data_IF_853325135511
#
_entry.id   IF_853325135511
#
_cell.length_a   1.000
_cell.length_b   1.000
_cell.length_c   1.000
_cell.angle_alpha   90.00
_cell.angle_beta   90.00
_cell.angle_gamma   90.00
#
_symmetry.space_group_name_H-M   'P 1'
#
loop_
_entity.id
_entity.type
_entity.pdbx_description
1 polymer ?
#
# COMPACT_ATOMS: atom_id res chain seq x y z
N UNK A 1 10.72 5.50 -16.42
CA UNK A 1 11.45 6.40 -15.58
C UNK A 1 10.85 7.74 -15.05
N UNK A 2 10.30 8.69 -16.08
CA UNK A 2 10.76 10.34 -16.26
C UNK A 2 9.65 10.70 -15.56
N UNK A 3 8.02 9.94 -15.50
CA UNK A 3 6.98 10.49 -14.90
C UNK A 3 7.01 10.67 -13.28
N UNK A 4 7.37 9.43 -12.85
CA UNK A 4 7.34 9.68 -11.31
C UNK A 4 8.16 10.78 -10.76
N UNK A 5 9.02 11.04 -11.13
CA UNK A 5 9.91 12.78 -11.12
C UNK A 5 9.63 13.62 -10.81
N UNK A 6 8.74 13.81 -12.34
CA UNK A 6 7.96 15.35 -12.45
C UNK A 6 6.84 15.62 -11.55
N UNK A 7 6.03 14.49 -11.53
CA UNK A 7 5.02 14.15 -10.65
C UNK A 7 5.39 14.37 -9.27
N UNK A 8 6.78 13.65 -8.63
CA UNK A 8 7.00 14.45 -7.39
C UNK A 8 7.70 15.93 -7.14
N UNK A 9 8.60 16.48 -8.48
CA UNK A 9 8.60 18.12 -8.58
C UNK A 9 7.83 18.60 -8.32
N UNK A 10 6.32 18.49 -9.26
CA UNK A 10 5.28 19.32 -9.44
C UNK A 10 4.59 19.74 -8.06
N UNK A 11 4.80 18.60 -7.06
CA UNK A 11 4.12 18.35 -6.08
C UNK A 11 4.80 19.29 -4.99
N UNK A 12 5.90 19.18 -5.04
CA UNK A 12 7.34 19.68 -4.11
C UNK A 12 6.80 21.23 -4.39
N UNK A 13 6.73 21.76 -6.06
CA UNK A 13 6.76 23.17 -6.01
C UNK A 13 5.47 23.85 -5.98
N UNK A 14 4.44 23.26 -5.67
CA UNK A 14 3.29 23.58 -5.05
C UNK A 14 2.66 23.94 -3.56
N UNK A 15 3.52 22.77 -3.51
CA UNK A 15 3.71 22.99 -1.82
C UNK A 15 4.67 24.06 -0.97
N UNK A 16 5.78 24.70 -1.73
CA UNK A 16 6.40 26.03 -1.79
C UNK A 16 6.01 27.57 -2.65
N UNK A 17 4.82 26.70 -2.85
CA UNK A 17 4.39 28.01 -3.49
C UNK A 17 3.12 28.08 -2.63
N UNK A 18 2.80 27.36 -2.06
CA UNK A 18 1.46 27.52 -0.88
C UNK A 18 2.16 28.35 -0.05
N UNK A 19 3.00 27.62 0.41
CA UNK A 19 4.24 28.27 1.82
C UNK A 19 4.56 30.07 1.08
N UNK A 20 5.16 30.18 0.18
CA UNK A 20 5.37 31.12 -0.10
C UNK A 20 4.48 32.47 -0.03
N UNK A 21 3.46 31.63 -0.54
CA UNK A 21 2.23 32.36 -0.70
C UNK A 21 1.50 32.99 1.30
N UNK A 22 1.61 31.98 1.96
CA UNK A 22 1.02 32.54 2.93
C UNK A 22 2.25 33.41 3.71
N UNK A 23 3.54 32.88 3.30
CA UNK A 23 4.41 34.05 3.86
C UNK A 23 4.35 35.28 3.64
N UNK A 24 4.38 35.41 2.37
CA UNK A 24 3.55 36.64 1.63
C UNK A 24 2.31 37.38 2.63
N UNK A 25 1.27 37.22 2.85
CA UNK A 25 0.33 37.13 3.76
C UNK A 25 0.40 37.61 4.82
N UNK A 26 1.34 36.70 5.95
CA UNK A 26 2.31 36.79 7.00
C UNK A 26 2.96 38.25 6.69
N UNK A 27 4.02 38.57 5.92
CA UNK A 27 4.14 40.26 6.09
C UNK A 27 3.36 41.52 5.77
N UNK A 28 2.55 40.85 5.34
CA UNK A 28 1.27 41.72 5.24
C UNK A 28 0.75 42.17 6.47
N UNK A 29 0.53 40.95 7.02
CA UNK A 29 -0.14 41.37 8.39
C UNK A 29 1.02 41.78 9.55
N UNK A 30 2.22 41.43 9.42
CA UNK A 30 3.28 42.21 9.93
C UNK A 30 3.43 43.80 9.53
N UNK A 31 3.22 43.90 8.69
CA UNK A 31 3.14 45.29 8.20
C UNK A 31 1.98 45.71 8.64
N UNK A 32 1.33 45.64 8.22
CA UNK A 32 -0.21 46.31 9.13
C UNK A 32 -0.03 46.44 10.81
N UNK A 33 0.41 45.43 11.59
CA UNK A 33 0.62 45.53 12.88
C UNK A 33 1.75 46.79 13.46
N UNK A 34 2.71 46.36 12.46
CA UNK A 34 3.75 47.84 12.81
C UNK A 34 3.33 49.20 12.84
N UNK A 35 1.87 49.10 12.22
CA UNK A 35 1.33 50.58 11.68
C UNK A 35 0.39 50.97 12.18
N UNK A 36 -0.23 50.09 13.16
CA UNK A 36 -0.88 50.30 14.20
C UNK A 36 -0.79 50.15 15.71
N UNK A 37 0.38 48.85 15.82
CA UNK A 37 0.51 48.76 17.19
C UNK A 37 -0.24 48.13 17.97
N UNK A 38 0.34 47.99 19.34
CA UNK A 38 -1.04 47.39 20.23
C UNK A 38 -0.82 45.83 20.14
N UNK A 39 -2.42 45.26 20.36
CA UNK A 39 -2.56 44.45 20.22
C UNK A 39 -2.82 43.63 18.80
N UNK A 40 -2.68 44.20 17.72
CA UNK A 40 -2.53 43.64 16.51
C UNK A 40 -1.52 42.97 16.02
N UNK A 41 -0.27 42.84 16.86
CA UNK A 41 1.28 41.94 16.78
C UNK A 41 0.30 40.52 17.01
N UNK A 42 -0.56 40.10 17.39
CA UNK A 42 -0.92 38.75 17.88
C UNK A 42 -1.90 38.32 17.13
N UNK A 43 -1.83 39.15 15.52
CA UNK A 43 -2.31 38.68 14.17
C UNK A 43 -1.76 37.96 13.92
N UNK A 44 0.02 38.10 13.26
CA UNK A 44 0.80 37.35 12.50
C UNK A 44 1.03 36.47 13.58
N UNK A 45 1.04 36.48 14.68
CA UNK A 45 1.35 34.95 15.66
C UNK A 45 0.35 33.71 15.19
N UNK A 46 -0.85 34.35 15.09
CA UNK A 46 -1.47 33.05 14.37
C UNK A 46 -1.35 32.97 12.65
N UNK A 47 -1.09 33.47 12.43
CA UNK A 47 -0.23 33.42 11.09
C UNK A 47 0.78 32.18 10.60
N UNK A 48 1.45 32.98 11.68
CA UNK A 48 2.90 31.88 11.90
C UNK A 48 2.55 30.54 12.53
N UNK A 49 1.77 30.63 13.52
CA UNK A 49 1.05 28.98 13.87
C UNK A 49 0.14 28.18 12.88
N UNK A 50 -0.45 29.36 12.30
CA UNK A 50 -1.34 28.63 10.40
C UNK A 50 -0.24 28.16 9.58
N UNK A 51 0.54 28.52 9.18
CA UNK A 51 1.59 28.26 8.36
C UNK A 51 2.21 27.10 8.86
N UNK A 52 2.57 27.22 10.22
CA UNK A 52 3.28 25.66 11.16
C UNK A 52 2.72 24.55 10.90
N UNK A 53 0.88 24.67 11.24
CA UNK A 53 0.74 23.84 11.17
C UNK A 53 -0.17 23.30 9.42
N UNK A 54 0.25 24.45 8.77
CA UNK A 54 0.10 23.88 7.57
C UNK A 54 1.13 23.09 6.77
N UNK A 55 2.40 23.33 7.25
CA UNK A 55 3.52 22.10 7.37
C UNK A 55 3.37 21.26 7.85
N UNK A 56 3.15 21.12 9.00
CA UNK A 56 3.30 20.05 10.01
C UNK A 56 1.58 18.97 9.49
N UNK A 57 0.93 19.74 8.51
CA UNK A 57 -0.46 18.75 8.20
C UNK A 57 -0.60 17.69 7.35
N UNK A 58 0.70 16.81 7.50
CA UNK A 58 1.14 15.52 7.21
C UNK A 58 1.01 14.54 8.19
N UNK A 59 1.88 14.96 9.32
CA UNK A 59 1.89 14.31 10.82
C UNK A 59 0.66 14.44 11.43
N UNK A 60 0.34 15.94 11.89
CA UNK A 60 -0.61 16.39 13.01
C UNK A 60 -1.64 17.09 12.14
N UNK A 61 -2.20 16.59 11.90
CA UNK A 61 -3.32 17.02 10.89
C UNK A 61 -4.76 17.59 11.96
N UNK A 62 -4.73 17.02 12.47
CA UNK A 62 -5.88 17.17 13.05
C UNK A 62 -5.48 18.07 14.42
N UNK A 63 -4.71 17.91 15.17
CA UNK A 63 -3.57 18.37 16.28
C UNK A 63 -3.31 19.91 15.92
N UNK A 64 -3.46 20.12 14.64
CA UNK A 64 -2.94 21.33 14.02
C UNK A 64 -3.74 22.39 13.86
N UNK A 65 -4.66 21.59 13.10
CA UNK A 65 -6.04 22.36 12.48
C UNK A 65 -7.06 22.81 13.54
N UNK A 66 -6.99 22.28 15.15
CA UNK A 66 -7.70 22.47 16.00
C UNK A 66 -6.68 23.53 16.98
N UNK A 67 -5.51 23.45 17.21
CA UNK A 67 -4.88 24.12 17.51
C UNK A 67 -4.86 25.70 17.18
N UNK A 68 -4.97 25.65 15.63
CA UNK A 68 -4.92 27.01 14.77
C UNK A 68 -6.57 27.81 15.16
N UNK A 69 -7.28 26.49 15.64
CA UNK A 69 -9.26 27.16 15.49
C UNK A 69 -9.00 27.84 16.95
N UNK A 70 -8.28 27.05 18.09
CA UNK A 70 -8.37 27.54 19.62
C UNK A 70 -7.89 29.36 19.76
N UNK A 71 -6.35 28.98 19.16
CA UNK A 71 -6.04 30.17 18.95
C UNK A 71 -6.44 31.59 18.49
N UNK A 72 -6.96 31.61 16.78
CA UNK A 72 -7.47 32.14 16.35
C UNK A 72 -9.42 32.71 17.11
N UNK A 73 -9.85 32.11 18.20
CA UNK A 73 -11.01 32.56 18.68
C UNK A 73 -10.04 32.52 20.04
N UNK A 74 -9.55 32.75 20.66
CA UNK A 74 -8.88 33.33 22.12
C UNK A 74 -8.51 34.47 21.95
N UNK A 75 -8.04 35.17 20.78
CA UNK A 75 -7.14 36.43 19.92
C UNK A 75 -8.45 36.92 19.13
N UNK A 76 -9.44 36.65 18.94
CA UNK A 76 -10.47 37.00 18.67
C UNK A 76 -11.41 37.61 20.05
N UNK A 77 -12.01 37.05 20.85
CA UNK A 77 -12.57 37.21 22.11
C UNK A 77 -11.68 38.24 22.69
N UNK A 78 -9.93 38.44 22.76
CA UNK A 78 -9.12 39.24 23.70
C UNK A 78 -9.64 40.20 22.60
N UNK A 79 -9.17 40.66 21.47
CA UNK A 79 -9.37 42.04 21.16
C UNK A 79 -10.67 42.46 20.90
N UNK A 80 -12.11 41.96 21.06
CA UNK A 80 -13.20 42.34 21.21
C UNK A 80 -13.49 42.33 22.97
N UNK A 81 -12.92 42.27 23.20
CA UNK A 81 -12.92 42.52 24.70
C UNK A 81 -12.12 43.81 25.36
N UNK A 82 -11.49 43.88 24.55
CA UNK A 82 -10.37 45.39 24.27
C UNK A 82 -10.91 46.29 23.73
N UNK A 83 -11.94 46.06 22.77
CA UNK A 83 -12.72 47.46 21.77
C UNK A 83 -11.53 47.60 21.06
N UNK A 84 -10.39 47.13 20.85
CA UNK A 84 -9.08 47.10 20.09
C UNK A 84 -9.44 47.16 18.55
N UNK A 85 -9.46 48.15 17.93
CA UNK A 85 -9.67 47.90 16.32
C UNK A 85 -9.08 47.21 15.23
N UNK A 86 -8.94 46.01 15.13
CA UNK A 86 -7.89 45.39 14.31
C UNK A 86 -8.16 44.98 12.89
N UNK A 87 -7.51 44.42 12.26
CA UNK A 87 -7.02 43.18 10.79
C UNK A 87 -7.69 42.21 11.13
N UNK A 88 -8.67 41.76 10.22
CA UNK A 88 -8.53 40.25 10.43
C UNK A 88 -6.50 39.63 9.66
N UNK A 89 -6.50 38.45 10.31
CA UNK A 89 -5.29 38.30 9.76
C UNK A 89 -5.49 37.21 8.15
N UNK A 90 -4.77 37.98 7.28
CA UNK A 90 -5.01 37.09 5.92
C UNK A 90 -3.82 35.85 5.74
N UNK A 91 -3.05 35.71 6.29
CA UNK A 91 -2.10 34.21 7.02
C UNK A 91 -2.63 33.56 7.34
N UNK A 92 -3.75 33.85 8.30
CA UNK A 92 -4.09 32.68 9.27
C UNK A 92 -5.40 32.58 8.76
N UNK A 93 -6.31 33.32 7.79
CA UNK A 93 -7.59 32.95 7.10
C UNK A 93 -6.94 31.94 5.78
N UNK A 94 -6.09 31.91 5.33
CA UNK A 94 -5.40 31.18 4.13
C UNK A 94 -5.13 30.05 4.60
N UNK A 95 -4.37 29.90 5.52
CA UNK A 95 -3.97 28.59 6.20
C UNK A 95 -5.10 27.91 6.88
N UNK A 96 -6.40 28.95 7.53
CA UNK A 96 -7.38 27.36 8.03
C UNK A 96 -8.02 27.38 6.35
N UNK A 97 -8.14 28.34 5.72
CA UNK A 97 -8.76 27.61 4.41
C UNK A 97 -8.28 26.36 3.88
N UNK A 98 -6.86 26.62 3.94
CA UNK A 98 -6.44 25.39 3.19
C UNK A 98 -6.45 23.96 4.14
N UNK A 99 -5.96 24.12 5.28
CA UNK A 99 -6.51 23.15 6.41
C UNK A 99 -7.93 22.61 6.36
N UNK A 100 -8.86 23.45 6.27
CA UNK A 100 -9.96 22.77 5.74
C UNK A 100 -10.41 21.90 4.92
N UNK A 101 -9.65 22.36 3.61
CA UNK A 101 -9.91 21.62 2.69
C UNK A 101 -9.11 20.20 2.61
N UNK A 102 -7.78 19.90 3.62
CA UNK A 102 -7.13 19.21 3.86
C UNK A 102 -8.30 18.09 4.69
N UNK A 103 -9.02 18.81 6.21
CA UNK A 103 -9.83 18.29 6.80
C UNK A 103 -11.06 16.95 6.35
N UNK A 104 -11.30 17.96 5.12
CA UNK A 104 -12.65 17.66 4.43
C UNK A 104 -11.94 16.15 3.81
N UNK A 105 -11.19 16.25 3.39
CA UNK A 105 -10.38 15.27 2.06
C UNK A 105 -10.42 14.24 2.73
N UNK A 106 -9.42 14.46 3.90
CA UNK A 106 -8.93 13.23 4.59
C UNK A 106 -9.52 12.67 6.05
N UNK A 107 -10.27 13.57 6.55
CA UNK A 107 -10.75 12.97 8.01
C UNK A 107 -11.85 11.98 7.86
N UNK A 108 -11.76 11.11 8.93
CA UNK A 108 -13.36 10.14 8.65
C UNK A 108 -13.09 9.80 10.67
N UNK A 109 -14.69 9.52 10.30
CA UNK A 109 -15.89 9.47 9.57
C UNK A 109 -16.06 10.92 8.77
N UNK A 110 -17.14 10.85 7.66
CA UNK A 110 -17.15 12.00 7.22
C UNK A 110 -17.93 13.37 8.03
N UNK A 111 -18.86 12.61 8.85
CA UNK A 111 -19.89 13.44 10.01
C UNK A 111 -18.40 14.06 10.61
N UNK A 112 -17.11 13.85 11.69
CA UNK A 112 -16.41 15.04 12.05
C UNK A 112 -15.55 15.62 10.61
N UNK A 113 -15.22 15.23 9.79
CA UNK A 113 -15.24 16.59 9.05
C UNK A 113 -15.57 17.36 8.57
N UNK A 114 -17.08 17.32 8.83
CA UNK A 114 -18.01 18.20 8.41
C UNK A 114 -18.57 19.22 9.60
N UNK A 115 -18.17 18.42 10.73
CA UNK A 115 -18.65 19.04 12.22
C UNK A 115 -17.22 20.32 12.20
N UNK A 116 -15.87 19.60 12.05
CA UNK A 116 -15.24 20.59 11.80
C UNK A 116 -14.83 21.40 10.53
N UNK A 117 -15.17 21.29 10.01
CA UNK A 117 -15.49 22.56 8.45
C UNK A 117 -16.66 23.66 8.98
N UNK A 118 -17.51 23.18 9.42
CA UNK A 118 -18.20 23.87 10.27
C UNK A 118 -17.99 25.06 11.04
N UNK A 119 -17.29 24.57 11.99
CA UNK A 119 -16.46 25.15 13.05
C UNK A 119 -15.90 26.43 12.39
N UNK A 120 -14.85 25.73 11.17
CA UNK A 120 -13.67 26.68 10.60
C UNK A 120 -14.85 27.60 10.48
N UNK A 121 -15.90 27.78 10.03
CA UNK A 121 -16.75 28.52 9.31
C UNK A 121 -17.04 29.60 10.43
N UNK A 122 -17.58 29.35 11.58
CA UNK A 122 -18.16 29.74 12.67
C UNK A 122 -16.90 31.13 13.33
N UNK A 123 -15.90 30.24 13.50
CA UNK A 123 -14.49 30.97 14.18
C UNK A 123 -13.92 32.02 12.52
N UNK A 124 -14.13 31.82 11.48
CA UNK A 124 -13.58 32.88 10.37
C UNK A 124 -14.91 34.16 10.47
N UNK A 125 -16.07 33.52 10.86
CA UNK A 125 -17.01 34.62 10.42
C UNK A 125 -16.97 35.52 12.37
N UNK A 126 -16.56 35.00 13.06
CA UNK A 126 -16.12 35.87 14.15
C UNK A 126 -14.56 36.48 14.21
N UNK A 127 -14.09 36.04 13.44
CA UNK A 127 -12.86 36.92 13.14
C UNK A 127 -13.23 37.98 12.14
N UNK A 128 -13.93 38.15 11.15
CA UNK A 128 -14.67 39.09 10.65
C UNK A 128 -15.49 40.13 11.51
N UNK A 129 -16.42 39.36 12.22
CA UNK A 129 -17.01 40.83 13.31
C UNK A 129 -16.69 40.99 14.12
N UNK A 130 -15.65 40.12 14.60
CA UNK A 130 -14.83 40.42 16.20
C UNK A 130 -13.57 41.19 15.94
N UNK A 131 -12.84 41.53 15.04
CA UNK A 131 -11.29 42.41 14.86
C UNK A 131 -11.86 43.61 13.58
N UNK A 132 -13.14 43.73 13.14
CA UNK A 132 -13.47 44.91 12.33
C UNK A 132 -14.38 45.80 13.11
N UNK A 133 -14.15 46.43 13.57
CA UNK A 133 -14.62 48.22 14.06
C UNK A 133 -15.50 48.74 13.15
N UNK A 134 -14.63 48.95 11.83
CA UNK A 134 -15.37 50.24 10.97
C UNK A 134 -16.25 50.21 10.22
N UNK A 135 -17.16 49.33 10.00
CA UNK A 135 -18.37 48.83 9.30
C UNK A 135 -18.70 48.32 7.47
N UNK A 136 -16.89 47.83 7.76
CA UNK A 136 -16.47 46.70 6.51
C UNK A 136 -16.80 44.99 7.08
N UNK A 137 -17.55 45.38 8.05
CA UNK A 137 -17.57 43.51 8.69
C UNK A 137 -18.82 42.77 7.67
N UNK A 138 -19.75 43.27 7.29
CA UNK A 138 -20.49 42.30 6.14
C UNK A 138 -19.89 42.14 4.66
N UNK A 139 -18.99 43.18 4.21
CA UNK A 139 -18.66 42.68 3.04
C UNK A 139 -17.62 41.91 3.10
N UNK A 140 -16.56 41.87 4.44
CA UNK A 140 -15.46 41.27 4.90
C UNK A 140 -15.83 39.38 5.25
N UNK A 141 -17.00 39.41 6.06
CA UNK A 141 -17.41 38.13 6.36
C UNK A 141 -18.18 37.43 5.21
N UNK A 142 -18.83 38.32 3.73
CA UNK A 142 -19.39 37.47 2.64
C UNK A 142 -17.78 37.19 2.07
N UNK A 143 -16.55 37.89 1.84
CA UNK A 143 -15.69 37.38 1.21
C UNK A 143 -15.17 35.88 2.52
N UNK A 144 -15.15 36.27 3.22
CA UNK A 144 -14.57 34.80 4.00
C UNK A 144 -15.28 34.05 4.01
N UNK A 145 -17.15 34.21 3.90
CA UNK A 145 -18.01 33.13 3.52
C UNK A 145 -17.62 31.95 2.12
N UNK A 146 -17.42 32.94 1.33
CA UNK A 146 -16.83 32.56 -0.04
C UNK A 146 -16.00 32.08 -0.30
N UNK A 147 -14.67 32.36 0.27
CA UNK A 147 -13.57 31.52 0.53
C UNK A 147 -13.89 30.48 1.08
N UNK A 148 -14.30 30.02 2.68
CA UNK A 148 -14.70 28.77 2.79
C UNK A 148 -15.53 28.01 2.10
N UNK A 149 -16.30 28.65 1.24
CA UNK A 149 -17.33 27.80 0.52
C UNK A 149 -16.76 27.47 -0.34
N UNK A 150 -15.46 27.97 -1.13
CA UNK A 150 -15.00 27.18 -2.27
C UNK A 150 -13.62 25.95 -1.73
N UNK A 151 -13.43 26.41 -0.75
CA UNK A 151 -12.36 25.67 0.10
C UNK A 151 -13.05 23.97 0.85
N UNK A 152 -14.30 24.36 1.50
CA UNK A 152 -14.94 23.69 1.57
C UNK A 152 -15.80 22.41 0.06
N UNK A 153 -16.51 23.27 -1.02
CA UNK A 153 -16.39 22.69 -1.87
C UNK A 153 -14.91 21.44 -2.78
N UNK A 154 -13.78 22.36 -2.68
CA UNK A 154 -12.73 22.01 -3.27
C UNK A 154 -12.72 20.69 -2.36
N UNK A 155 -12.59 20.80 -1.10
CA UNK A 155 -12.08 19.47 -0.34
C UNK A 155 -13.20 18.21 -0.68
N UNK A 156 -14.49 18.44 -0.01
CA UNK A 156 -15.68 17.71 -0.83
C UNK A 156 -15.58 17.26 -2.08
N UNK A 157 -15.28 17.79 -3.21
CA UNK A 157 -15.18 17.54 -4.43
C UNK A 157 -13.81 16.38 -4.25
N UNK A 158 -12.48 16.95 -3.61
CA UNK A 158 -11.86 15.96 -4.11
C UNK A 158 -11.42 14.56 -3.49
N UNK A 159 -12.35 14.93 -2.18
CA UNK A 159 -12.69 13.45 -1.54
C UNK A 159 -13.39 12.63 -2.66
N UNK A 160 -14.92 13.43 -3.23
CA UNK A 160 -15.58 12.51 -4.15
C UNK A 160 -14.92 11.52 -5.08
N UNK A 161 -13.48 12.87 -5.51
CA UNK A 161 -12.46 11.82 -6.55
C UNK A 161 -12.13 10.72 -6.24
N UNK A 162 -11.33 11.10 -5.05
CA UNK A 162 -10.88 9.94 -4.43
C UNK A 162 -11.40 8.68 -4.42
N UNK A 163 -12.83 8.47 -3.89
CA UNK A 163 -13.88 7.38 -3.41
C UNK A 163 -13.95 7.16 -4.44
N UNK A 164 -14.30 7.71 -5.59
CA UNK A 164 -14.50 6.80 -7.17
C UNK A 164 -13.34 6.36 -7.46
N UNK A 165 -12.20 6.68 -7.73
CA UNK A 165 -10.89 6.21 -8.20
C UNK A 165 -10.82 4.73 -7.46
N UNK A 166 -10.84 4.79 -6.10
CA UNK A 166 -11.11 3.31 -5.69
C UNK A 166 -12.17 2.42 -5.79
N UNK A 167 -13.24 2.50 -5.71
CA UNK A 167 -14.59 2.26 -6.26
C UNK A 167 -14.19 1.46 -7.75
N UNK A 168 -13.49 2.74 -8.60
CA UNK A 168 -13.54 1.96 -10.15
C UNK A 168 -12.23 0.98 -9.97
N UNK A 169 -11.15 1.13 -9.05
CA UNK A 169 -10.27 -0.07 -8.90
C UNK A 169 -10.58 -1.49 -8.17
N UNK A 170 -11.73 -1.07 -7.55
CA UNK A 170 -12.31 -2.07 -6.77
C UNK A 170 -13.50 -2.80 -7.89
N UNK A 171 -14.32 -2.27 -8.64
CA UNK A 171 -15.03 -2.69 -9.64
C UNK A 171 -14.04 -3.53 -10.95
N UNK A 172 -13.19 -2.69 -11.36
CA UNK A 172 -12.29 -3.41 -12.47
C UNK A 172 -11.86 -4.79 -11.67
N UNK A 173 -10.89 -4.52 -10.42
CA UNK A 173 -10.87 -6.28 -10.17
C UNK A 173 -11.98 -7.33 -9.74
N UNK A 174 -12.98 -6.52 -9.51
CA UNK A 174 -14.06 -7.86 -9.49
C UNK A 174 -14.59 -8.08 -10.74
N UNK A 175 -13.92 -7.34 -11.95
CA UNK A 175 -14.75 -7.89 -13.71
C UNK A 175 -13.53 -8.86 -13.57
N UNK A 176 -12.74 -8.27 -13.60
CA UNK A 176 -11.26 -9.40 -13.69
C UNK A 176 -11.60 -11.07 -13.27
N UNK A 177 -11.65 -10.93 -11.85
CA UNK A 177 -11.93 -11.99 -11.05
C UNK A 177 -13.45 -12.51 -11.45
N UNK A 178 -14.07 -12.19 -12.10
CA UNK A 178 -15.57 -12.77 -12.40
C UNK A 178 -15.03 -13.64 -14.02
N UNK A 179 -14.43 -12.64 -14.54
CA UNK A 179 -13.75 -13.05 -16.45
C UNK A 179 -12.93 -14.58 -15.73
N UNK A 180 -11.77 -14.02 -15.40
CA UNK A 180 -11.23 -15.21 -14.57
C UNK A 180 -11.87 -16.51 -14.42
N UNK A 181 -12.82 -16.45 -13.53
CA UNK A 181 -13.66 -17.67 -13.01
C UNK A 181 -14.69 -18.01 -14.26
N UNK A 182 -14.98 -17.30 -14.90
CA UNK A 182 -15.21 -18.06 -16.78
C UNK A 182 -14.66 -18.73 -17.39
N UNK A 183 -13.40 -18.68 -17.42
CA UNK A 183 -12.51 -19.06 -18.23
C UNK A 183 -11.99 -20.32 -17.08
N UNK A 184 -11.92 -20.41 -16.09
CA UNK A 184 -12.11 -21.47 -15.18
C UNK A 184 -12.97 -22.75 -15.36
N UNK A 185 -13.82 -22.18 -15.49
CA UNK A 185 -15.21 -23.01 -15.86
C UNK A 185 -15.40 -23.49 -16.70
N UNK A 186 -15.48 -22.73 -17.65
CA UNK A 186 -15.22 -23.17 -19.51
C UNK A 186 -14.02 -24.17 -19.93
N UNK A 187 -12.42 -23.83 -18.80
CA UNK A 187 -11.70 -24.85 -19.00
C UNK A 187 -12.03 -26.59 -18.52
N UNK A 188 -12.54 -26.28 -17.30
CA UNK A 188 -13.34 -27.46 -16.28
C UNK A 188 -14.08 -28.39 -17.23
N UNK A 189 -15.25 -27.65 -18.05
CA UNK A 189 -16.57 -27.92 -18.88
C UNK A 189 -15.77 -28.70 -20.09
N UNK A 190 -14.86 -28.23 -20.69
CA UNK A 190 -14.02 -28.86 -21.47
C UNK A 190 -13.53 -29.87 -21.54
N UNK A 191 -12.57 -29.65 -20.59
CA UNK A 191 -11.44 -30.99 -20.22
C UNK A 191 -12.54 -32.13 -19.55
N UNK A 192 -13.86 -32.12 -18.52
CA UNK A 192 -14.59 -33.23 -18.28
C UNK A 192 -15.09 -33.68 -19.54
N UNK A 193 -15.71 -32.50 -20.48
CA UNK A 193 -16.76 -33.26 -21.45
C UNK A 193 -15.57 -33.78 -22.52
N UNK A 194 -14.61 -33.82 -22.21
CA UNK A 194 -13.28 -34.66 -23.80
C UNK A 194 -12.99 -35.88 -22.75
N UNK A 195 -12.82 -36.11 -21.44
CA UNK A 195 -12.61 -37.12 -20.72
C UNK A 195 -14.01 -38.13 -20.91
N UNK A 196 -15.26 -37.51 -20.82
CA UNK A 196 -16.89 -38.30 -20.76
C UNK A 196 -16.72 -39.44 -21.73
N UNK A 197 -16.78 -38.21 -22.91
CA UNK A 197 -16.55 -38.72 -24.10
C UNK A 197 -15.57 -39.88 -24.59
N UNK A 198 -14.49 -39.61 -24.05
CA UNK A 198 -13.18 -40.60 -24.21
C UNK A 198 -13.67 -42.26 -23.42
N UNK A 199 -14.02 -41.89 -22.06
CA UNK A 199 -14.51 -43.36 -21.30
C UNK A 199 -15.85 -44.07 -22.26
N UNK A 200 -16.64 -43.26 -22.70
CA UNK A 200 -17.86 -43.58 -23.47
C UNK A 200 -17.38 -44.65 -24.75
N UNK A 201 -16.46 -43.92 -25.31
CA UNK A 201 -15.64 -44.68 -26.14
C UNK A 201 -14.78 -45.56 -26.28
N UNK A 202 -14.05 -45.64 -25.39
CA UNK A 202 -13.49 -47.00 -25.05
C UNK A 202 -14.05 -48.11 -24.17
N UNK A 203 -15.55 -47.70 -23.42
CA UNK A 203 -16.63 -48.73 -23.28
C UNK A 203 -17.03 -49.11 -24.56
N UNK A 204 -17.54 -48.77 -25.26
CA UNK A 204 -18.20 -49.06 -26.43
C UNK A 204 -17.20 -50.57 -27.11
N UNK A 205 -15.80 -49.61 -27.45
CA UNK A 205 -15.13 -50.74 -28.19
C UNK A 205 -14.35 -51.97 -27.43
N UNK A 206 -14.52 -51.56 -26.16
CA UNK A 206 -13.70 -53.10 -25.21
C UNK A 206 -14.22 -54.55 -25.35
N UNK A 207 -16.21 -54.82 -26.38
CA UNK A 207 -15.80 -55.78 -26.49
C UNK A 207 -15.00 -56.61 -27.47
N UNK A 208 -15.14 -55.23 -28.77
CA UNK A 208 -14.72 -55.60 -29.68
C UNK A 208 -13.26 -55.78 -30.18
N UNK A 209 -12.26 -54.89 -29.28
CA UNK A 209 -11.12 -54.36 -29.48
C UNK A 209 -10.52 -54.37 -28.12
N UNK A 210 -10.23 -55.55 -27.26
CA UNK A 210 -9.93 -55.19 -25.93
C UNK A 210 -8.74 -54.71 -25.60
N UNK A 211 -7.94 -54.51 -26.66
CA UNK A 211 -6.28 -54.02 -26.74
C UNK A 211 -6.32 -52.79 -26.87
N UNK A 212 -7.52 -52.45 -27.15
CA UNK A 212 -7.58 -50.49 -27.22
C UNK A 212 -8.16 -49.96 -26.22
N UNK A 213 -8.63 -50.67 -25.00
CA UNK A 213 -9.21 -50.24 -23.80
C UNK A 213 -7.68 -49.27 -22.55
N UNK A 214 -6.86 -50.25 -22.80
CA UNK A 214 -5.30 -49.67 -22.06
C UNK A 214 -5.32 -48.26 -22.61
N UNK A 215 -5.17 -48.12 -23.91
CA UNK A 215 -4.69 -47.10 -24.49
C UNK A 215 -5.53 -46.17 -24.27
N UNK A 216 -6.71 -46.07 -24.41
CA UNK A 216 -7.12 -44.86 -23.99
C UNK A 216 -7.90 -44.65 -22.34
N UNK A 217 -7.59 -45.44 -21.23
CA UNK A 217 -7.76 -45.16 -20.01
C UNK A 217 -6.28 -44.64 -20.15
N UNK A 218 -4.94 -44.85 -20.75
CA UNK A 218 -4.09 -43.68 -20.16
C UNK A 218 -3.97 -42.83 -21.18
N UNK A 219 -5.01 -42.31 -22.03
CA UNK A 219 -5.20 -41.22 -22.74
C UNK A 219 -6.18 -40.33 -21.64
N UNK A 220 -7.18 -40.92 -21.19
CA UNK A 220 -8.32 -40.20 -20.25
C UNK A 220 -7.42 -40.12 -19.07
N UNK A 221 -6.54 -40.64 -18.29
CA UNK A 221 -5.69 -40.44 -17.06
C UNK A 221 -4.55 -39.16 -17.33
N UNK A 222 -3.74 -38.71 -18.71
CA UNK A 222 -3.31 -38.00 -19.20
C UNK A 222 -4.29 -36.97 -19.37
N UNK A 223 -5.16 -36.77 -19.58
CA UNK A 223 -6.04 -35.34 -20.16
C UNK A 223 -6.52 -34.82 -18.82
N UNK A 224 -7.07 -35.77 -17.69
CA UNK A 224 -7.03 -35.35 -16.28
C UNK A 224 -6.01 -34.61 -15.70
N UNK A 225 -4.87 -35.22 -16.15
CA UNK A 225 -3.68 -34.63 -15.33
C UNK A 225 -3.17 -33.34 -15.79
N UNK A 226 -3.86 -33.33 -16.83
CA UNK A 226 -3.51 -31.64 -17.73
C UNK A 226 -4.24 -31.17 -17.69
N UNK A 227 -5.73 -31.44 -17.02
CA UNK A 227 -6.28 -30.22 -16.67
C UNK A 227 -6.42 -29.70 -15.34
N UNK A 228 -6.13 -31.19 -14.36
CA UNK A 228 -5.63 -30.86 -13.05
C UNK A 228 -4.15 -29.83 -12.92
N UNK A 229 -3.56 -29.61 -13.75
CA UNK A 229 -2.02 -28.65 -13.92
C UNK A 229 -2.76 -27.42 -14.30
N UNK A 230 -3.45 -27.67 -15.79
CA UNK A 230 -3.74 -26.19 -15.56
C UNK A 230 -4.68 -25.40 -15.21
N UNK A 231 -5.69 -25.78 -14.06
CA UNK A 231 -6.83 -25.33 -12.82
C UNK A 231 -5.74 -24.95 -11.74
N UNK A 232 -4.60 -25.79 -11.45
CA UNK A 232 -3.90 -25.22 -10.05
C UNK A 232 -2.88 -24.41 -10.93
N UNK A 233 -2.73 -23.85 -12.23
CA UNK A 233 -1.75 -22.50 -12.36
C UNK A 233 -2.69 -21.44 -12.33
N UNK A 234 -3.69 -21.49 -12.68
CA UNK A 234 -4.56 -20.42 -12.79
C UNK A 234 -5.28 -19.94 -11.62
N UNK A 235 -5.31 -20.76 -10.51
CA UNK A 235 -6.05 -21.00 -9.20
C UNK A 235 -4.48 -20.04 -8.43
N UNK A 236 -3.40 -20.48 -8.51
CA UNK A 236 -2.37 -20.01 -8.49
C UNK A 236 -1.84 -18.15 -8.56
N UNK A 237 -2.09 -18.32 -9.84
CA UNK A 237 -1.98 -16.73 -10.60
C UNK A 237 -3.20 -15.75 -9.54
N UNK A 238 -4.53 -16.61 -9.43
CA UNK A 238 -5.71 -15.40 -8.61
C UNK A 238 -5.34 -15.48 -7.51
N UNK A 239 -4.78 -16.23 -6.57
CA UNK A 239 -4.26 -16.22 -5.19
C UNK A 239 -3.43 -15.34 -4.85
N UNK A 240 -2.29 -15.35 -5.72
CA UNK A 240 -1.13 -14.50 -6.23
C UNK A 240 -1.09 -12.91 -6.35
N UNK A 241 -2.32 -12.72 -6.72
CA UNK A 241 -3.64 -10.90 -7.30
C UNK A 241 -3.94 -10.48 -5.85
N UNK A 242 -4.58 -11.82 -4.95
CA UNK A 242 -5.50 -11.24 -3.73
C UNK A 242 -3.96 -11.33 -2.60
N UNK A 243 -3.32 -12.00 -2.84
CA UNK A 243 -2.02 -11.79 -1.48
C UNK A 243 -1.14 -10.75 -2.41
N UNK A 244 -0.89 -10.00 -3.03
CA UNK A 244 -0.06 -9.08 -3.49
C UNK A 244 -1.25 -7.68 -2.88
N UNK A 245 -2.32 -7.91 -3.35
CA UNK A 245 -2.89 -6.93 -2.55
C UNK A 245 -3.26 -6.31 -1.37
N UNK A 246 -2.93 -7.34 -0.05
CA UNK A 246 -2.93 -7.37 1.16
C UNK A 246 -2.18 -7.02 1.71
N UNK A 247 -0.91 -7.01 1.55
CA UNK A 247 0.56 -7.31 2.19
C UNK A 247 0.78 -5.42 1.89
N UNK A 248 0.75 -4.05 2.64
CA UNK A 248 1.23 -3.39 3.18
C UNK A 248 2.61 -3.71 3.76
N UNK A 249 3.46 -3.22 3.48
CA UNK A 249 5.09 -3.12 3.78
C UNK A 249 5.17 -4.53 5.23
N UNK A 250 5.96 -5.72 3.94
CA UNK A 250 6.31 -6.50 4.47
C UNK A 250 7.74 -5.98 5.16
N UNK A 251 8.36 -6.89 6.71
CA UNK A 251 9.60 -6.18 7.03
C UNK A 251 10.15 -7.49 7.75
N UNK A 252 11.48 -6.70 7.97
CA UNK A 252 12.70 -8.09 7.94
C UNK A 252 12.34 -8.92 9.70
N UNK A 253 11.34 -8.29 10.07
CA UNK A 253 10.91 -9.23 11.30
C UNK A 253 9.55 -9.72 10.65
N UNK A 254 8.82 -10.10 9.96
CA UNK A 254 7.68 -10.78 9.49
C UNK A 254 8.95 -12.13 9.10
N UNK A 255 10.25 -11.85 8.34
CA UNK A 255 10.77 -12.97 7.79
C UNK A 255 11.51 -13.91 9.55
N UNK A 256 11.15 -13.29 10.41
CA UNK A 256 11.36 -14.38 11.73
C UNK A 256 10.36 -15.11 12.20
N UNK A 257 9.23 -14.12 12.33
CA UNK A 257 7.95 -14.67 12.40
C UNK A 257 7.60 -15.41 11.97
N UNK A 258 7.83 -15.92 9.96
CA UNK A 258 7.52 -16.46 9.43
C UNK A 258 8.30 -18.01 9.91
N UNK A 259 9.85 -18.00 10.09
CA UNK A 259 10.79 -18.76 10.79
C UNK A 259 10.45 -19.52 12.02
N UNK A 260 9.78 -18.90 13.17
CA UNK A 260 9.35 -18.93 14.41
C UNK A 260 8.43 -20.40 14.57
N UNK A 261 6.95 -19.70 13.41
CA UNK A 261 6.20 -20.66 12.91
C UNK A 261 5.94 -22.15 12.48
N UNK A 262 7.10 -21.70 11.57
CA UNK A 262 7.74 -22.80 11.10
C UNK A 262 8.35 -24.03 12.08
N UNK A 263 9.14 -23.48 12.96
CA UNK A 263 9.58 -23.85 14.26
C UNK A 263 8.85 -24.93 14.84
N UNK A 264 7.88 -24.18 15.19
CA UNK A 264 6.51 -24.67 16.09
C UNK A 264 5.76 -25.90 15.68
N UNK A 265 5.45 -26.50 14.10
CA UNK A 265 5.24 -27.26 13.60
C UNK A 265 6.40 -28.58 13.00
N UNK A 266 7.59 -27.86 12.69
CA UNK A 266 8.66 -28.32 11.91
C UNK A 266 9.96 -28.67 12.29
N UNK A 267 10.97 -28.76 11.79
CA UNK A 267 12.75 -29.13 12.16
C UNK A 267 12.92 -28.24 12.48
N UNK A 268 13.92 -28.01 13.26
CA UNK A 268 14.59 -26.84 13.95
C UNK A 268 15.25 -25.88 13.06
N UNK A 269 14.68 -24.57 13.14
CA UNK A 269 15.08 -23.77 11.76
C UNK A 269 16.23 -22.86 12.55
N UNK A 270 17.42 -22.18 11.89
CA UNK A 270 17.89 -21.17 12.14
C UNK A 270 17.89 -19.81 11.39
N UNK A 271 17.22 -18.99 11.34
CA UNK A 271 17.26 -17.72 10.82
C UNK A 271 18.45 -16.65 11.37
N UNK A 272 19.72 -16.46 10.22
CA UNK A 272 20.59 -15.58 10.30
C UNK A 272 20.30 -14.07 9.42
N UNK A 273 20.12 -12.77 10.04
CA UNK A 273 19.98 -12.28 8.98
C UNK A 273 21.43 -10.89 9.09
N UNK A 274 22.52 -10.99 8.38
CA UNK A 274 23.28 -10.41 8.13
C UNK A 274 23.51 -9.02 8.45
N UNK A 275 24.92 -8.56 9.48
CA UNK A 275 24.93 -7.55 9.45
C UNK A 275 24.85 -6.21 8.36
N UNK A 276 24.39 -4.96 8.78
CA UNK A 276 24.32 -3.59 7.87
C UNK A 276 23.40 -4.32 6.61
N UNK A 277 22.33 -4.74 6.89
CA UNK A 277 20.74 -4.89 6.39
C UNK A 277 19.70 -4.40 7.19
N UNK A 278 19.18 -2.96 6.45
CA UNK A 278 18.35 -2.20 6.87
C UNK A 278 17.20 -1.84 6.09
N UNK A 279 16.09 -2.13 6.96
CA UNK A 279 14.23 -1.99 6.21
C UNK A 279 14.58 -1.07 5.32
N UNK A 280 14.96 -0.05 5.78
CA UNK A 280 15.05 1.46 5.06
C UNK A 280 15.14 1.66 3.99
N UNK A 281 16.39 1.08 3.79
CA UNK A 281 17.46 0.43 2.35
C UNK A 281 17.26 -0.46 1.10
N UNK A 282 15.90 -1.68 1.70
CA UNK A 282 15.09 -2.06 1.14
C UNK A 282 14.33 -1.73 0.16
N UNK A 283 13.92 -2.14 -1.17
CA UNK A 283 13.03 -1.93 -2.10
C UNK A 283 11.46 -2.83 -1.23
N UNK A 284 10.74 -2.31 -1.10
CA UNK A 284 9.17 -2.90 -0.73
C UNK A 284 9.22 -4.07 -1.33
N UNK A 285 9.68 -3.95 -2.76
CA UNK A 285 9.14 -5.45 -3.58
C UNK A 285 9.88 -6.27 -3.30
N UNK A 286 11.32 -5.95 -3.12
CA UNK A 286 12.37 -6.93 -2.47
C UNK A 286 11.76 -7.44 -1.25
N UNK A 287 11.59 -6.62 -0.05
CA UNK A 287 11.29 -7.32 0.74
C UNK A 287 9.78 -8.37 0.85
N UNK A 288 8.88 -8.16 0.11
CA UNK A 288 8.17 -9.06 -0.45
C UNK A 288 8.28 -10.05 -0.80
N UNK A 289 8.95 -10.13 -1.90
CA UNK A 289 9.69 -11.26 -2.71
C UNK A 289 10.64 -12.12 -1.74
N UNK A 290 11.61 -11.43 -1.00
CA UNK A 290 12.23 -12.47 0.30
C UNK A 290 10.88 -13.03 1.38
N UNK A 291 10.01 -12.27 1.48
CA UNK A 291 9.09 -13.13 2.60
C UNK A 291 8.79 -14.40 1.75
N UNK A 292 7.99 -14.38 0.62
CA UNK A 292 7.72 -15.29 -0.28
C UNK A 292 8.34 -16.83 -0.80
N UNK A 293 9.58 -16.11 -1.27
CA UNK A 293 10.60 -17.01 -1.03
C UNK A 293 10.66 -17.72 -0.31
N UNK A 294 11.03 -17.30 0.83
CA UNK A 294 11.14 -18.14 2.41
C UNK A 294 9.77 -19.05 2.78
N UNK A 295 8.56 -17.99 2.61
CA UNK A 295 7.56 -19.01 2.56
C UNK A 295 7.50 -20.29 2.04
N UNK A 296 7.49 -20.13 0.85
CA UNK A 296 7.42 -21.38 -0.73
C UNK A 296 8.84 -22.53 0.01
N UNK A 297 9.87 -22.04 0.25
CA UNK A 297 10.71 -22.72 0.58
C UNK A 297 10.45 -23.53 1.74
N UNK A 298 10.52 -22.93 2.62
CA UNK A 298 9.72 -23.91 3.67
C UNK A 298 8.06 -24.78 3.87
N UNK A 299 7.27 -24.27 3.13
CA UNK A 299 6.27 -25.52 2.66
C UNK A 299 6.92 -26.20 1.66
N UNK A 300 7.94 -26.27 0.62
CA UNK A 300 8.50 -27.09 0.15
C UNK A 300 9.26 -28.57 1.05
N UNK A 301 9.85 -27.68 1.74
CA UNK A 301 10.54 -28.76 2.71
C UNK A 301 9.62 -29.68 3.69
N UNK A 302 8.45 -28.77 4.39
CA UNK A 302 7.84 -29.82 4.92
C UNK A 302 6.83 -30.39 4.16
N UNK A 303 7.02 -30.63 2.64
CA UNK A 303 5.69 -31.58 1.91
C UNK A 303 6.93 -32.33 1.19
N UNK A 304 7.95 -32.08 1.29
CA UNK A 304 9.21 -32.86 0.30
C UNK A 304 9.86 -33.37 0.97
N UNK A 305 10.64 -33.32 2.46
CA UNK A 305 11.58 -33.09 3.22
C UNK A 305 11.14 -33.23 4.79
N UNK A 306 10.09 -34.58 5.09
CA UNK A 306 9.13 -34.19 6.53
C UNK A 306 10.60 -34.58 7.37
N UNK A 307 11.41 -35.47 6.79
CA UNK A 307 12.44 -35.83 8.01
C UNK A 307 13.77 -35.15 8.09
N UNK A 308 13.63 -33.68 7.56
CA UNK A 308 14.83 -32.89 7.59
C UNK A 308 15.25 -32.56 8.94
N UNK A 309 16.43 -32.80 9.59
CA UNK A 309 16.44 -32.47 10.89
C UNK A 309 16.90 -31.12 11.50
N UNK A 310 17.03 -30.07 10.40
CA UNK A 310 17.72 -28.93 10.74
C UNK A 310 17.78 -28.13 9.34
N UNK A 311 16.92 -27.00 9.21
CA UNK A 311 16.80 -25.89 8.02
C UNK A 311 17.94 -24.42 8.52
N UNK A 312 18.47 -24.26 7.61
CA UNK A 312 19.05 -22.94 7.61
C UNK A 312 18.89 -21.98 6.74
N UNK A 313 18.60 -20.82 7.39
CA UNK A 313 18.25 -19.14 6.26
C UNK A 313 18.86 -18.48 6.72
N UNK A 314 19.53 -17.97 5.54
CA UNK A 314 20.60 -17.23 5.56
C UNK A 314 20.43 -15.79 4.93
N UNK A 315 20.32 -14.37 5.29
CA UNK A 315 20.32 -13.43 4.51
C UNK A 315 21.65 -12.50 4.57
N UNK A 316 21.99 -12.89 4.03
CA UNK A 316 23.25 -11.39 3.66
C UNK A 316 23.32 -10.28 2.53
N UNK A 317 24.25 -9.43 3.03
CA UNK A 317 24.68 -8.53 1.82
C UNK A 317 25.52 -9.07 1.27
N UNK A 318 25.83 -9.30 -0.39
CA UNK A 318 26.70 -9.92 -1.16
C UNK A 318 26.86 -8.58 -2.19
N UNK A 319 28.00 -7.98 -2.49
CA UNK A 319 28.01 -6.93 -3.20
C UNK A 319 27.98 -7.31 -4.77
N UNK A 320 26.75 -6.69 -5.86
CA UNK A 320 26.07 -5.73 -5.78
C UNK A 320 24.99 -5.55 -5.09
N UNK A 321 24.27 -6.97 -4.59
CA UNK A 321 23.42 -6.95 -4.46
C UNK A 321 23.24 -7.90 -2.69
N UNK A 322 21.80 -8.44 -2.70
CA UNK A 322 21.70 -9.30 -1.56
C UNK A 322 21.07 -10.78 -1.71
N UNK A 323 21.41 -11.46 -1.01
CA UNK A 323 21.49 -13.13 -1.11
C UNK A 323 20.32 -13.82 0.31
N UNK A 324 19.13 -14.01 -0.27
CA UNK A 324 18.78 -15.27 0.78
C UNK A 324 19.59 -16.71 0.13
N UNK A 325 19.50 -17.37 1.47
CA UNK A 325 19.64 -18.54 1.62
C UNK A 325 19.17 -19.54 2.51
N UNK A 326 18.38 -20.61 1.51
CA UNK A 326 17.36 -21.53 2.20
C UNK A 326 17.67 -23.16 2.13
N UNK A 327 18.46 -23.83 3.37
CA UNK A 327 18.89 -24.98 3.26
C UNK A 327 18.45 -26.33 4.34
N UNK A 328 18.15 -27.31 3.92
CA UNK A 328 17.53 -27.99 4.52
C UNK A 328 18.51 -29.49 4.11
N UNK A 329 18.57 -29.90 5.81
CA UNK A 329 19.61 -31.27 5.45
C UNK A 329 18.99 -32.19 6.57
N UNK A 330 19.23 -33.52 6.02
CA UNK A 330 19.15 -34.87 6.98
C UNK A 330 18.09 -35.19 5.85
N UNK A 331 17.67 -34.81 5.08
CA UNK A 331 16.39 -35.72 4.09
C UNK A 331 17.41 -36.22 2.47
N UNK A 332 17.48 -37.73 2.27
CA UNK A 332 18.27 -37.73 1.35
C UNK A 332 16.42 -37.27 0.33
N UNK A 333 16.84 -36.62 -0.80
CA UNK A 333 15.84 -36.51 -1.63
C UNK A 333 16.01 -37.28 -2.60
N UNK A 334 14.44 -38.31 -2.27
CA UNK A 334 14.10 -39.48 -3.20
C UNK A 334 13.91 -38.48 -4.45
N UNK A 335 14.98 -39.15 -5.36
CA UNK A 335 14.70 -38.84 -7.51
C UNK A 335 13.27 -39.03 -7.89
N UNK A 336 12.46 -39.76 -7.03
CA UNK A 336 11.24 -40.13 -7.46
C UNK A 336 10.30 -39.19 -7.00
N UNK A 337 9.88 -38.65 -6.06
CA UNK A 337 9.35 -37.67 -5.67
C UNK A 337 9.70 -36.39 -6.04
N UNK A 338 10.55 -36.03 -6.90
CA UNK A 338 11.08 -34.82 -7.70
C UNK A 338 9.93 -34.90 -8.87
N UNK A 339 10.10 -35.86 -9.53
CA UNK A 339 8.92 -35.98 -10.79
C UNK A 339 7.39 -36.06 -10.40
N UNK A 340 6.44 -36.31 -9.07
CA UNK A 340 5.82 -36.50 -9.34
C UNK A 340 5.00 -35.18 -8.78
N UNK A 341 5.58 -34.28 -8.19
CA UNK A 341 5.22 -32.80 -7.22
C UNK A 341 5.41 -31.31 -8.03
N UNK A 342 4.23 -31.37 -9.04
CA UNK A 342 4.67 -30.21 -9.71
C UNK A 342 5.28 -29.02 -9.32
N UNK A 343 6.38 -28.95 -10.61
CA UNK A 343 7.37 -27.65 -10.06
C UNK A 343 7.06 -26.19 -10.10
N UNK A 344 5.71 -25.96 -9.96
CA UNK A 344 5.55 -24.67 -9.96
C UNK A 344 5.61 -23.94 -8.73
N UNK A 345 6.05 -24.19 -7.64
CA UNK A 345 6.76 -23.60 -6.52
C UNK A 345 7.83 -22.89 -6.91
N UNK A 346 8.96 -23.49 -7.58
CA UNK A 346 10.40 -23.00 -8.19
C UNK A 346 9.93 -22.42 -9.11
N UNK A 347 9.00 -22.50 -9.96
CA UNK A 347 9.37 -22.00 -11.50
C UNK A 347 8.36 -20.05 -10.78
N UNK A 348 7.04 -20.44 -10.25
CA UNK A 348 6.97 -19.19 -9.37
C UNK A 348 7.89 -18.51 -8.87
N UNK A 349 8.45 -18.75 -8.16
CA UNK A 349 10.11 -18.37 -6.93
C UNK A 349 10.94 -17.71 -8.16
N UNK A 350 11.34 -18.17 -9.35
CA UNK A 350 12.45 -17.58 -10.07
C UNK A 350 11.66 -16.27 -11.06
N UNK A 351 10.43 -16.46 -11.45
CA UNK A 351 10.12 -15.15 -12.76
C UNK A 351 9.95 -14.42 -11.51
N UNK A 352 9.31 -14.45 -10.09
CA UNK A 352 9.25 -13.28 -8.78
C UNK A 352 10.71 -12.92 -9.14
N UNK A 353 11.55 -13.81 -8.74
CA UNK A 353 13.11 -13.49 -8.50
C UNK A 353 13.60 -12.46 -9.47
N UNK A 354 13.00 -13.03 -10.73
CA UNK A 354 13.71 -12.60 -12.63
C UNK A 354 12.92 -11.13 -12.74
N UNK A 355 11.87 -11.13 -12.35
CA UNK A 355 10.79 -9.54 -12.34
C UNK A 355 12.14 -8.56 -11.47
N UNK A 356 12.51 -8.79 -10.74
CA UNK A 356 13.61 -7.87 -9.66
C UNK A 356 14.94 -8.05 -10.34
N UNK A 357 15.23 -8.32 -11.30
CA UNK A 357 16.39 -8.35 -11.88
C UNK A 357 17.21 -9.13 -11.07
N UNK A 358 17.09 -10.11 -10.12
CA UNK A 358 17.82 -11.29 -9.64
C UNK A 358 18.12 -12.42 -10.77
N UNK A 359 18.48 -13.46 -9.75
CA UNK A 359 18.05 -14.90 -10.05
C UNK A 359 17.94 -16.13 -9.01
N UNK A 360 17.43 -17.19 -9.16
CA UNK A 360 16.99 -17.86 -8.47
C UNK A 360 18.15 -19.19 -8.82
N UNK A 361 18.44 -19.94 -7.29
CA UNK A 361 18.71 -21.28 -7.46
C UNK A 361 18.52 -22.70 -6.77
N UNK A 362 18.13 -23.80 -7.58
CA UNK A 362 17.19 -24.52 -6.28
C UNK A 362 17.97 -25.72 -6.86
N UNK A 363 18.40 -26.52 -6.16
CA UNK A 363 18.74 -28.14 -6.55
C UNK A 363 19.75 -28.63 -4.70
N UNK A 364 20.45 -29.89 -5.24
CA UNK A 364 21.37 -30.36 -4.07
C UNK A 364 22.81 -29.90 -3.94
N UNK A 365 22.99 -29.75 -2.69
CA UNK A 365 24.52 -29.50 -2.50
C UNK A 365 25.26 -30.58 -2.42
N UNK A 366 26.67 -30.34 -2.71
CA UNK A 366 27.71 -31.51 -2.46
C UNK A 366 27.94 -32.29 -1.15
N UNK A 367 27.41 -31.23 0.10
CA UNK A 367 27.06 -32.02 1.20
C UNK A 367 25.81 -32.42 1.62
N UNK A 368 25.41 -33.34 0.45
CA UNK A 368 23.70 -33.51 0.66
C UNK A 368 22.87 -33.20 1.23
N UNK A 369 22.33 -32.06 1.24
CA UNK A 369 21.49 -30.92 1.11
C UNK A 369 21.08 -30.12 0.14
N UNK A 370 19.71 -29.61 0.47
CA UNK A 370 18.76 -29.42 -0.92
C UNK A 370 19.43 -27.98 -0.31
N UNK A 371 19.14 -27.38 -1.29
CA UNK A 371 19.38 -25.62 -1.08
C UNK A 371 18.39 -24.63 -2.05
N UNK A 372 18.15 -23.58 -1.48
CA UNK A 372 17.37 -22.40 -2.28
C UNK A 372 17.98 -21.20 -2.41
N UNK A 373 18.57 -20.60 -3.26
CA UNK A 373 19.39 -19.67 -3.62
C UNK A 373 18.73 -18.13 -4.37
N UNK A 374 18.45 -17.01 -3.72
CA UNK A 374 17.45 -16.36 -4.19
C UNK A 374 18.22 -14.83 -4.37
N UNK A 375 19.05 -14.52 -5.33
CA UNK A 375 20.25 -13.35 -5.72
C UNK A 375 19.34 -12.01 -6.17
N UNK A 376 19.11 -10.82 -5.17
CA UNK A 376 18.93 -9.83 -5.89
C UNK A 376 19.42 -8.45 -5.87
N UNK A 377 19.46 -7.89 -7.08
CA UNK A 377 20.33 -6.53 -7.37
C UNK A 377 20.05 -5.62 -6.24
N UNK A 378 20.96 -4.81 -5.43
CA UNK A 378 20.52 -3.42 -4.84
C UNK A 378 20.97 -2.48 -5.40
N UNK A 379 20.30 -1.18 -6.15
CA UNK A 379 21.10 -0.09 -6.49
C UNK A 379 22.08 0.71 -5.83
#
# INVERSE_FOLDING_TARGET
>A
MGDKRVVYWIRRLSELAVIGWLCMMLLIDGLMAASTGGLQWLVPMCGVAGIVAVILRGRFRLEGFTVVLVFSVVISALMASTNFAGVPGTAETGALLILTIGVLRHVEPVRRAAVLSVVSLVVLMTEGAGRDYHNAGLPFSFVLFVGWSMAAGIGGYLRFQQERRTEAVHSVRRAERLELARELHDLVAHHITGIVVQAQAARTVAEMKPDAVVPALDAIASAGTEALTSMRRLVSVLREQEEGARTPGMTLADLRILADRFAESGPRIALEIGQGIDERTLPPEVLTTLHRVLQESLTNIRKHAPGAGWVEVDLRRHVPGLVLRVRNYGSAADPRVSRLGGGFGLVGMAERVEALGGRLYAGPTPQGAWEVVAEFPLP
#
